data_IF_076927836299
#
_entry.id   IF_076927836299
#
_cell.length_a   1.000
_cell.length_b   1.000
_cell.length_c   1.000
_cell.angle_alpha   90.00
_cell.angle_beta   90.00
_cell.angle_gamma   90.00
#
_symmetry.space_group_name_H-M   'P 1'
#
loop_
_entity.id
_entity.type
_entity.pdbx_description
1 polymer ?
#
# COMPACT_ATOMS: atom_id res chain seq x y z
N UNK A 1 2.81 28.73 55.13
CA UNK A 1 2.83 27.92 53.95
C UNK A 1 1.58 27.71 53.74
N UNK A 2 1.17 28.76 52.46
CA UNK A 2 -0.07 29.07 51.94
C UNK A 2 -0.94 27.89 51.46
N UNK A 3 -1.18 27.34 52.07
CA UNK A 3 -2.05 25.71 51.42
C UNK A 3 -3.39 26.11 51.00
N UNK A 4 -3.99 26.68 51.59
CA UNK A 4 -5.37 27.43 50.43
C UNK A 4 -5.26 28.03 49.46
N UNK A 5 -3.62 29.11 49.13
CA UNK A 5 -3.62 29.50 47.71
C UNK A 5 -2.93 28.22 47.09
N UNK A 6 -2.54 27.57 47.40
CA UNK A 6 -2.02 26.68 46.47
C UNK A 6 -3.07 24.94 45.90
N UNK A 7 -4.29 25.59 46.85
CA UNK A 7 -5.27 24.56 46.62
C UNK A 7 -6.36 25.23 45.31
N UNK A 8 -6.46 26.65 46.11
CA UNK A 8 -7.08 27.23 44.84
C UNK A 8 -6.39 27.21 42.97
N UNK A 9 -4.98 27.68 43.43
CA UNK A 9 -4.23 27.59 41.77
C UNK A 9 -4.30 25.78 41.75
N UNK A 10 -4.38 25.01 41.84
CA UNK A 10 -4.88 23.45 41.75
C UNK A 10 -6.04 23.23 40.93
N UNK A 11 -6.94 24.10 41.99
CA UNK A 11 -8.51 23.74 41.43
C UNK A 11 -8.81 24.42 39.86
N UNK A 12 -8.05 26.00 39.73
CA UNK A 12 -8.38 26.20 38.73
C UNK A 12 -7.28 26.02 37.49
N UNK A 13 -5.91 25.59 37.61
CA UNK A 13 -5.18 24.57 36.91
C UNK A 13 -6.11 23.74 36.05
N UNK A 14 -6.45 22.82 37.27
CA UNK A 14 -7.28 21.67 36.36
C UNK A 14 -8.88 22.10 35.87
N UNK A 15 -9.22 22.73 36.14
CA UNK A 15 -10.54 23.77 35.12
C UNK A 15 -9.74 24.39 33.72
N UNK A 16 -9.48 24.53 33.89
CA UNK A 16 -8.35 25.50 32.64
C UNK A 16 -8.14 24.35 31.32
N UNK A 17 -7.52 23.36 32.45
CA UNK A 17 -7.35 21.61 31.50
C UNK A 17 -8.12 21.14 31.08
N UNK A 18 -9.84 20.78 32.00
CA UNK A 18 -11.12 20.25 31.44
C UNK A 18 -11.61 21.03 30.07
N UNK A 19 -11.24 22.48 30.45
CA UNK A 19 -12.12 23.67 29.49
C UNK A 19 -11.28 23.30 27.77
N UNK A 20 -10.00 23.28 27.98
CA UNK A 20 -8.77 22.79 26.84
C UNK A 20 -8.88 21.44 26.53
N UNK A 21 -9.41 20.31 27.19
CA UNK A 21 -9.56 19.47 26.69
C UNK A 21 -11.18 19.02 25.63
N UNK A 22 -12.01 19.59 26.83
CA UNK A 22 -13.52 19.70 25.92
C UNK A 22 -13.69 20.60 24.84
N UNK A 23 -12.70 21.40 24.87
CA UNK A 23 -12.54 22.18 23.29
C UNK A 23 -11.92 21.52 22.26
N UNK A 24 -11.03 20.10 22.36
CA UNK A 24 -10.34 19.79 21.98
C UNK A 24 -11.37 18.78 21.25
N UNK A 25 -11.70 17.86 22.36
CA UNK A 25 -13.07 17.07 22.11
C UNK A 25 -13.98 17.84 21.20
N UNK A 26 -14.47 18.96 21.16
CA UNK A 26 -15.55 19.61 20.01
C UNK A 26 -15.25 19.72 18.81
N UNK A 27 -13.81 19.99 18.34
CA UNK A 27 -13.11 19.83 17.32
C UNK A 27 -13.26 18.99 16.81
N UNK A 28 -12.53 17.90 17.56
CA UNK A 28 -12.35 16.17 16.91
C UNK A 28 -13.20 15.79 16.09
N UNK A 29 -14.96 15.96 17.25
CA UNK A 29 -16.43 15.27 16.80
C UNK A 29 -16.94 16.38 15.82
N UNK A 30 -15.96 17.69 15.62
CA UNK A 30 -16.61 18.28 14.65
C UNK A 30 -16.23 17.81 13.31
N UNK A 31 -14.75 17.51 13.22
CA UNK A 31 -14.04 16.97 11.72
C UNK A 31 -14.46 15.35 11.67
N UNK A 32 -14.33 14.69 12.42
CA UNK A 32 -15.06 13.34 12.32
C UNK A 32 -16.42 13.17 11.46
N UNK A 33 -17.68 14.21 11.82
CA UNK A 33 -18.86 14.37 11.53
C UNK A 33 -18.67 14.79 9.67
N UNK A 34 -17.88 15.73 9.90
CA UNK A 34 -17.62 16.41 8.32
C UNK A 34 -17.18 15.10 7.63
N UNK A 35 -16.02 14.65 7.73
CA UNK A 35 -14.86 13.53 6.91
C UNK A 35 -16.33 12.47 6.72
N UNK A 36 -17.22 12.06 7.71
CA UNK A 36 -18.18 11.04 7.23
C UNK A 36 -19.22 11.27 6.16
N UNK A 37 -19.46 12.37 6.35
CA UNK A 37 -21.16 12.89 5.01
C UNK A 37 -20.49 13.08 4.59
N UNK A 38 -18.62 13.75 3.93
CA UNK A 38 -18.33 13.62 2.35
C UNK A 38 -17.73 12.60 2.39
N UNK A 39 -17.53 11.31 2.86
CA UNK A 39 -17.61 10.15 2.79
C UNK A 39 -19.00 9.45 1.90
N UNK A 40 -19.70 9.62 2.62
CA UNK A 40 -21.30 8.78 2.54
C UNK A 40 -21.46 9.65 0.95
N UNK A 41 -21.54 10.99 0.89
CA UNK A 41 -21.98 11.38 -0.33
C UNK A 41 -20.90 10.80 -1.42
N UNK A 42 -19.42 10.41 -1.19
CA UNK A 42 -18.58 10.26 -2.29
C UNK A 42 -19.02 8.93 -2.87
N UNK A 43 -19.41 7.97 -1.89
CA UNK A 43 -19.59 7.10 -1.86
C UNK A 43 -21.34 6.61 -3.07
N UNK A 44 -22.48 7.26 -2.29
CA UNK A 44 -23.39 7.62 -3.53
C UNK A 44 -23.39 8.21 -4.86
N UNK A 45 -22.13 8.79 -5.15
CA UNK A 45 -22.05 9.57 -6.49
C UNK A 45 -20.81 8.23 -7.35
N UNK A 46 -19.92 7.40 -6.46
CA UNK A 46 -19.65 5.93 -6.75
C UNK A 46 -20.85 5.17 -7.29
N UNK A 47 -21.39 4.99 -6.79
CA UNK A 47 -22.52 3.82 -6.93
C UNK A 47 -23.48 4.62 -8.32
N UNK A 48 -23.68 5.96 -8.23
CA UNK A 48 -24.50 6.36 -9.04
C UNK A 48 -23.51 6.11 -10.28
N UNK A 49 -22.91 6.79 -10.77
CA UNK A 49 -21.89 6.02 -11.63
C UNK A 49 -21.06 5.21 -11.95
N UNK A 50 -21.09 4.16 -11.06
CA UNK A 50 -21.18 2.32 -11.64
C UNK A 50 -22.06 2.14 -12.24
N UNK A 51 -23.32 2.59 -11.99
CA UNK A 51 -24.49 1.84 -11.97
C UNK A 51 -24.76 2.66 -13.79
N UNK A 52 -24.10 4.08 -14.43
CA UNK A 52 -24.58 4.45 -15.15
C UNK A 52 -23.97 3.81 -16.30
N UNK A 53 -22.87 3.40 -15.91
CA UNK A 53 -21.54 2.78 -17.13
C UNK A 53 -21.74 1.00 -16.66
N UNK A 54 -22.56 0.66 -15.89
CA UNK A 54 -22.48 -0.21 -16.06
C UNK A 54 -21.47 -0.86 -15.32
N UNK A 55 -20.85 -0.61 -14.22
CA UNK A 55 -19.35 -0.83 -13.36
C UNK A 55 -19.94 -1.80 -12.61
N UNK A 56 -19.13 -2.66 -12.24
CA UNK A 56 -19.29 -3.48 -11.23
C UNK A 56 -18.33 -3.61 -9.81
N UNK A 57 -18.64 -3.36 -8.50
CA UNK A 57 -17.92 -3.14 -7.47
C UNK A 57 -17.91 -4.09 -6.52
N UNK A 58 -16.79 -5.30 -7.14
CA UNK A 58 -16.51 -6.38 -6.32
C UNK A 58 -15.35 -6.51 -4.65
N UNK A 59 -14.79 -5.05 -4.80
CA UNK A 59 -13.71 -4.62 -4.36
C UNK A 59 -14.12 -4.28 -3.30
N UNK A 60 -13.21 -4.46 -1.74
CA UNK A 60 -13.60 -4.12 -0.74
C UNK A 60 -13.06 -2.33 -0.94
N UNK A 61 -13.76 -1.16 -0.78
CA UNK A 61 -13.02 0.09 -0.93
C UNK A 61 -12.68 0.63 0.39
N UNK A 62 -11.67 1.16 0.67
CA UNK A 62 -10.77 1.23 1.69
C UNK A 62 -11.94 2.78 2.09
N UNK A 63 -12.12 2.90 3.42
CA UNK A 63 -13.00 4.58 3.95
C UNK A 63 -11.66 5.05 4.34
N UNK A 64 -12.25 6.24 4.12
CA UNK A 64 -11.52 7.41 4.75
C UNK A 64 -10.28 7.94 4.53
N UNK A 65 -9.80 9.19 4.94
CA UNK A 65 -8.17 9.40 4.33
C UNK A 65 -6.95 9.04 4.47
N UNK A 66 -6.04 8.39 3.48
CA UNK A 66 -5.02 7.98 4.22
C UNK A 66 -4.06 8.87 4.68
N UNK A 67 -3.32 8.67 5.28
CA UNK A 67 -2.01 9.55 5.70
C UNK A 67 -0.82 9.02 5.26
N UNK A 68 -0.26 10.05 3.99
CA UNK A 68 0.97 9.22 3.54
C UNK A 68 2.13 9.95 2.78
N UNK A 69 3.03 9.95 2.43
CA UNK A 69 3.99 10.18 2.19
C UNK A 69 5.33 9.28 0.93
N UNK A 70 5.77 10.28 0.42
CA UNK A 70 6.80 9.47 -0.13
C UNK A 70 8.12 8.67 0.38
N UNK A 71 7.97 7.66 -0.36
CA UNK A 71 9.34 6.92 0.14
C UNK A 71 10.69 7.23 -0.56
N UNK A 72 12.07 7.50 -0.26
CA UNK A 72 13.04 7.29 -0.72
C UNK A 72 13.42 5.97 -0.46
N UNK A 73 13.49 4.88 -1.82
CA UNK A 73 14.05 3.24 -1.97
C UNK A 73 15.33 3.48 -2.63
N UNK A 74 15.91 2.29 -2.44
CA UNK A 74 17.44 2.03 -2.60
C UNK A 74 16.98 0.73 -3.51
N UNK A 75 17.76 -0.04 -4.06
CA UNK A 75 17.85 -1.50 -4.62
C UNK A 75 18.77 -1.82 -3.57
N UNK A 76 18.87 -2.94 -3.21
CA UNK A 76 19.61 -3.50 -1.89
C UNK A 76 20.33 -4.52 -3.31
N UNK A 77 21.39 -4.89 -2.98
CA UNK A 77 22.56 -6.03 -3.45
C UNK A 77 22.42 -7.31 -3.14
N UNK A 78 21.58 -8.20 -3.70
CA UNK A 78 21.32 -9.50 -3.31
C UNK A 78 22.60 -10.70 -2.85
N UNK A 79 23.83 -10.06 -3.58
CA UNK A 79 25.07 -10.84 -3.36
C UNK A 79 25.70 -12.11 -4.49
N UNK A 80 26.30 -12.82 -3.76
CA UNK A 80 26.84 -13.97 -4.86
C UNK A 80 25.71 -14.94 -4.90
N UNK A 81 25.85 -15.26 -6.26
CA UNK A 81 24.70 -16.47 -6.85
C UNK A 81 23.56 -15.87 -7.38
N UNK A 82 23.30 -14.44 -7.23
CA UNK A 82 22.21 -13.86 -8.05
C UNK A 82 22.59 -13.14 -9.06
N UNK A 83 21.57 -13.36 -10.33
CA UNK A 83 22.22 -12.34 -11.17
C UNK A 83 21.55 -11.16 -11.50
N UNK A 84 22.02 -10.17 -11.92
CA UNK A 84 21.28 -8.65 -11.79
C UNK A 84 20.56 -8.66 -13.44
N UNK A 85 19.39 -8.00 -13.38
CA UNK A 85 18.44 -8.23 -14.57
C UNK A 85 18.74 -6.72 -14.78
N UNK A 86 18.24 -6.12 -16.27
CA UNK A 86 18.47 -4.68 -16.93
C UNK A 86 17.73 -4.00 -15.73
N UNK A 87 16.15 -4.60 -15.28
CA UNK A 87 15.14 -3.95 -15.17
C UNK A 87 15.91 -3.89 -13.15
N UNK A 88 16.87 -4.33 -12.67
CA UNK A 88 17.25 -3.87 -11.47
C UNK A 88 17.23 -5.44 -10.67
N UNK A 89 16.25 -5.90 -11.21
CA UNK A 89 15.53 -7.03 -10.37
C UNK A 89 16.80 -8.01 -10.22
N UNK A 90 17.00 -9.28 -8.90
CA UNK A 90 17.64 -10.37 -9.02
C UNK A 90 17.34 -11.90 -9.25
N UNK A 91 17.50 -12.50 -10.30
CA UNK A 91 17.39 -13.89 -10.46
C UNK A 91 18.36 -15.05 -10.01
N UNK A 92 17.97 -15.47 -9.17
CA UNK A 92 18.26 -17.11 -9.00
C UNK A 92 17.80 -18.23 -9.08
N UNK A 93 18.42 -19.35 -10.41
CA UNK A 93 17.52 -20.42 -10.96
C UNK A 93 18.79 -21.47 -9.87
N UNK A 94 17.77 -22.67 -9.51
CA UNK A 94 18.65 -23.56 -9.07
C UNK A 94 18.51 -24.87 -9.69
N UNK A 95 19.73 -25.37 -10.16
CA UNK A 95 20.08 -26.84 -10.16
C UNK A 95 20.91 -27.38 -9.57
N UNK A 96 20.66 -28.41 -8.80
CA UNK A 96 19.13 -29.08 -8.96
C UNK A 96 18.00 -28.30 -8.72
N UNK A 97 17.00 -28.51 -8.88
CA UNK A 97 15.56 -27.37 -8.11
C UNK A 97 15.62 -28.07 -6.79
N UNK A 98 15.34 -27.16 -5.59
CA UNK A 98 15.29 -27.00 -4.30
C UNK A 98 14.12 -27.54 -4.08
N UNK A 99 13.62 -28.97 -3.20
CA UNK A 99 12.53 -29.44 -2.80
C UNK A 99 12.07 -28.25 -1.73
N UNK A 100 10.80 -28.44 -1.94
CA UNK A 100 9.86 -27.71 -1.01
C UNK A 100 9.98 -28.85 0.55
N UNK A 101 10.41 -28.75 1.52
CA UNK A 101 10.45 -29.38 2.55
C UNK A 101 9.12 -29.68 3.35
N UNK A 102 8.79 -30.75 4.26
CA UNK A 102 7.74 -30.82 5.45
C UNK A 102 7.48 -29.74 6.28
N UNK A 103 7.88 -28.79 6.48
CA UNK A 103 7.97 -27.33 7.05
C UNK A 103 7.02 -26.15 6.15
N UNK A 104 6.76 -26.46 4.61
CA UNK A 104 6.45 -26.29 3.88
C UNK A 104 7.41 -24.66 3.07
N UNK A 105 7.05 -23.99 2.21
CA UNK A 105 7.20 -22.93 0.67
C UNK A 105 8.08 -22.36 2.17
N UNK A 106 7.05 -21.40 2.52
CA UNK A 106 8.16 -19.95 3.48
C UNK A 106 8.90 -20.88 4.35
N UNK A 107 9.39 -21.66 4.95
CA UNK A 107 10.01 -21.78 5.68
C UNK A 107 11.65 -22.12 4.67
N UNK A 108 11.48 -23.02 3.59
CA UNK A 108 11.99 -22.84 2.66
C UNK A 108 12.70 -21.41 1.93
N UNK A 109 11.83 -20.68 1.51
CA UNK A 109 12.26 -19.58 0.97
C UNK A 109 13.07 -18.88 2.24
N UNK A 110 12.49 -18.51 3.17
CA UNK A 110 13.43 -18.10 4.67
C UNK A 110 14.60 -18.17 5.14
N UNK A 111 15.20 -19.63 4.69
CA UNK A 111 16.47 -20.07 4.72
C UNK A 111 17.01 -19.46 3.07
N UNK A 112 16.66 -19.35 1.98
CA UNK A 112 16.78 -19.31 1.04
C UNK A 112 17.25 -17.82 0.35
N UNK A 113 16.42 -17.14 0.81
CA UNK A 113 16.20 -15.90 0.40
C UNK A 113 16.91 -14.99 1.36
N UNK A 114 17.40 -14.00 1.48
CA UNK A 114 18.23 -12.88 2.74
C UNK A 114 16.83 -12.20 2.55
N UNK A 115 16.30 -11.18 3.49
CA UNK A 115 15.13 -10.27 3.72
C UNK A 115 13.65 -10.75 3.12
N UNK A 116 13.86 -12.54 3.26
CA UNK A 116 11.91 -12.81 2.90
C UNK A 116 11.48 -12.30 4.40
N UNK A 117 11.40 -12.04 5.10
CA UNK A 117 10.36 -11.74 6.22
C UNK A 117 10.01 -9.99 6.14
N UNK A 118 10.80 -9.72 5.34
CA UNK A 118 9.99 -8.39 4.43
C UNK A 118 8.90 -8.45 3.58
N UNK A 119 8.72 -9.36 3.43
CA UNK A 119 7.64 -9.70 1.60
C UNK A 119 6.89 -10.58 2.85
N UNK A 120 5.55 -9.95 1.79
CA UNK A 120 4.42 -11.16 2.25
C UNK A 120 3.30 -11.31 0.85
N UNK A 121 3.18 -12.85 1.17
CA UNK A 121 2.32 -13.21 -0.07
C UNK A 121 1.39 -12.60 -0.85
N UNK A 122 1.23 -12.19 -1.74
CA UNK A 122 -0.26 -11.95 -2.69
C UNK A 122 -0.94 -12.59 -3.16
N UNK A 123 -2.20 -13.29 -2.69
CA UNK A 123 -2.42 -14.28 -3.09
C UNK A 123 -3.44 -14.24 -4.84
N UNK A 124 -3.99 -12.94 -4.59
CA UNK A 124 -4.27 -12.13 -5.84
C UNK A 124 -3.47 -12.50 -7.11
N UNK A 125 -2.14 -12.27 -6.86
CA UNK A 125 -1.05 -12.19 -7.77
C UNK A 125 -0.43 -13.58 -8.31
N UNK A 126 -1.31 -15.27 -7.17
CA UNK A 126 0.11 -15.71 -7.05
C UNK A 126 -0.68 -16.95 -8.00
N UNK A 127 -0.08 -18.42 -8.17
CA UNK A 127 -0.78 -19.46 -8.64
C UNK A 127 -0.42 -20.31 -8.31
N UNK A 128 -0.37 -21.94 -8.43
CA UNK A 128 -0.43 -22.87 -7.96
C UNK A 128 1.61 -22.94 -8.48
N UNK A 129 1.67 -22.54 -9.36
CA UNK A 129 2.80 -22.68 -10.48
C UNK A 129 4.01 -21.77 -10.36
N UNK A 130 3.14 -20.34 -9.80
CA UNK A 130 4.08 -19.17 -9.50
C UNK A 130 3.66 -18.46 -8.07
N UNK A 131 4.39 -18.23 -6.97
CA UNK A 131 4.00 -17.44 -5.97
C UNK A 131 4.69 -15.67 -6.09
N UNK A 132 3.38 -15.24 -5.85
CA UNK A 132 4.28 -13.56 -5.38
C UNK A 132 4.04 -12.77 -4.50
N UNK A 133 5.30 -12.16 -4.23
CA UNK A 133 5.22 -11.47 -2.75
C UNK A 133 5.44 -10.17 -2.86
N UNK A 134 4.97 -9.32 -2.00
CA UNK A 134 5.42 -7.97 -1.99
C UNK A 134 6.20 -7.30 -0.76
N UNK A 135 7.43 -6.90 -1.26
CA UNK A 135 7.79 -6.24 0.28
C UNK A 135 7.27 -5.37 0.94
N UNK A 136 7.13 -5.20 2.52
CA UNK A 136 6.26 -4.19 3.10
C UNK A 136 7.14 -3.61 3.32
N UNK A 137 6.67 -1.96 3.49
CA UNK A 137 6.53 -0.84 4.50
C UNK A 137 5.67 -0.75 5.45
N UNK A 138 5.96 -0.93 6.85
CA UNK A 138 5.02 -0.84 7.74
C UNK A 138 4.19 -1.63 7.30
N UNK A 139 2.97 -1.44 7.04
CA UNK A 139 1.63 -2.46 7.02
C UNK A 139 1.37 -1.93 5.26
N UNK A 140 2.35 -1.32 4.40
CA UNK A 140 1.51 -1.36 2.71
C UNK A 140 2.57 -2.04 2.23
N UNK A 141 2.22 -2.38 0.83
CA UNK A 141 3.10 -2.70 0.55
C UNK A 141 3.80 -2.01 -1.43
N UNK A 142 4.77 -2.40 -1.09
CA UNK A 142 5.93 -1.84 -2.14
C UNK A 142 5.45 -2.31 -3.33
N UNK A 143 4.68 -2.23 -4.91
CA UNK A 143 4.13 -2.93 -5.84
C UNK A 143 5.63 -2.95 -6.30
N UNK A 144 6.36 -2.35 -6.61
CA UNK A 144 7.56 -2.37 -7.55
C UNK A 144 8.80 -3.57 -6.83
N UNK A 145 8.59 -3.30 -5.73
CA UNK A 145 9.66 -4.52 -4.73
C UNK A 145 8.95 -6.16 -4.77
N UNK A 146 9.02 -6.68 -5.67
CA UNK A 146 8.04 -8.26 -6.22
C UNK A 146 9.62 -9.31 -6.30
N UNK A 147 8.80 -10.51 -5.24
CA UNK A 147 9.80 -11.66 -5.41
C UNK A 147 8.71 -12.65 -5.86
N UNK A 148 8.90 -13.05 -6.99
CA UNK A 148 8.62 -13.70 -7.50
C UNK A 148 9.02 -15.18 -7.47
N UNK A 149 8.18 -16.57 -7.33
CA UNK A 149 9.02 -17.73 -6.78
C UNK A 149 8.24 -18.89 -7.99
N UNK A 150 9.31 -19.56 -9.30
CA UNK A 150 8.99 -20.16 -10.09
C UNK A 150 8.62 -21.64 -9.29
N UNK A 151 7.43 -22.67 -9.32
CA UNK A 151 7.37 -24.02 -8.52
C UNK A 151 6.95 -24.88 -9.69
N UNK A 152 7.69 -25.95 -10.06
CA UNK A 152 7.43 -26.91 -11.05
C UNK A 152 7.70 -28.83 -10.09
N UNK A 153 6.60 -29.19 -10.17
CA UNK A 153 6.75 -30.36 -9.61
C UNK A 153 6.65 -30.18 -7.91
N UNK A 154 6.08 -29.84 -7.07
CA UNK A 154 6.83 -29.64 -5.30
C UNK A 154 8.12 -28.67 -5.76
N UNK A 155 8.83 -28.48 -6.80
CA UNK A 155 10.16 -27.81 -6.47
C UNK A 155 10.25 -26.66 -6.90
N UNK A 156 11.18 -25.74 -6.29
CA UNK A 156 11.55 -24.33 -6.71
C UNK A 156 12.56 -24.29 -7.52
N UNK A 157 12.31 -23.85 -8.55
CA UNK A 157 12.96 -23.64 -10.27
C UNK A 157 13.90 -22.30 -9.97
N UNK A 158 12.51 -21.14 -9.21
CA UNK A 158 13.87 -20.16 -9.77
C UNK A 158 13.57 -19.21 -8.73
N UNK A 159 13.90 -17.92 -8.30
CA UNK A 159 13.34 -16.90 -8.02
C UNK A 159 13.87 -15.79 -8.37
N UNK A 160 13.02 -14.88 -9.07
CA UNK A 160 13.31 -13.58 -9.04
C UNK A 160 12.48 -12.85 -7.92
N UNK A 161 13.41 -11.63 -7.76
CA UNK A 161 13.39 -10.57 -6.59
C UNK A 161 14.25 -9.03 -6.73
N UNK A 162 13.29 -8.10 -6.19
CA UNK A 162 13.89 -6.82 -6.18
C UNK A 162 13.39 -6.18 -4.89
N UNK A 163 14.02 -5.79 -4.30
CA UNK A 163 14.28 -5.86 -2.34
C UNK A 163 14.73 -4.08 -2.87
N UNK A 164 14.24 -3.20 -1.55
CA UNK A 164 14.42 -2.20 -1.41
C UNK A 164 15.01 -1.55 -0.11
N UNK A 165 16.28 -0.95 0.24
CA UNK A 165 16.41 -0.19 1.29
C UNK A 165 15.38 1.19 1.73
N UNK A 166 14.66 0.90 2.51
CA UNK A 166 13.98 2.31 2.81
C UNK A 166 14.44 3.96 3.27
N UNK A 167 14.93 4.77 2.98
CA UNK A 167 15.41 5.22 3.73
C UNK A 167 14.17 6.03 4.53
N UNK A 168 13.77 6.20 5.48
CA UNK A 168 12.56 7.31 6.36
C UNK A 168 12.96 8.77 6.32
N UNK A 169 11.85 9.34 5.45
CA UNK A 169 12.15 10.51 5.07
C UNK A 169 11.45 11.51 6.39
N UNK A 170 12.33 12.74 6.61
CA UNK A 170 11.99 13.70 8.16
C UNK A 170 10.71 13.97 7.70
N UNK A 171 9.62 13.56 6.52
CA UNK A 171 8.39 14.30 6.28
C UNK A 171 7.29 13.55 6.84
N UNK A 172 6.42 14.34 7.90
CA UNK A 172 5.28 14.03 8.64
C UNK A 172 4.63 13.85 7.32
N UNK A 173 2.73 12.84 7.33
CA UNK A 173 2.31 12.69 6.52
C UNK A 173 1.60 13.61 5.80
N UNK A 174 1.03 13.54 5.05
CA UNK A 174 -0.03 14.22 4.71
C UNK A 174 -1.52 13.57 4.11
N UNK A 175 -2.73 14.44 4.17
CA UNK A 175 -3.55 13.60 3.59
C UNK A 175 -3.87 13.60 2.74
N UNK A 176 -4.06 12.67 2.32
CA UNK A 176 -4.24 11.84 0.82
C UNK A 176 -5.36 12.06 0.54
N UNK A 177 -5.88 11.52 -0.83
CA UNK A 177 -6.93 11.05 -1.81
C UNK A 177 -7.53 9.86 -1.31
N UNK A 178 -8.77 10.03 -0.86
CA UNK A 178 -9.45 8.72 -0.40
C UNK A 178 -9.64 7.50 -2.31
N UNK A 179 -9.76 6.54 -1.40
CA UNK A 179 -9.95 5.73 -2.59
C UNK A 179 -11.17 5.64 -3.42
N UNK A 180 -12.15 6.01 -2.51
CA UNK A 180 -13.80 6.09 -3.63
C UNK A 180 -13.42 7.94 -4.65
N UNK A 181 -12.80 8.94 -4.32
CA UNK A 181 -12.37 9.87 -5.20
C UNK A 181 -11.34 9.08 -6.67
N UNK A 182 -10.49 8.41 -6.41
CA UNK A 182 -9.62 7.68 -6.92
C UNK A 182 -10.22 6.80 -7.99
N UNK A 183 -11.02 6.13 -7.65
CA UNK A 183 -12.26 5.16 -8.39
C UNK A 183 -13.37 6.25 -9.19
N UNK A 184 -13.96 7.17 -8.90
CA UNK A 184 -14.10 7.98 -9.54
C UNK A 184 -13.63 8.87 -10.77
N UNK A 185 -12.58 9.21 -10.43
CA UNK A 185 -11.90 10.01 -11.35
C UNK A 185 -10.91 9.01 -12.54
N UNK A 186 -11.15 7.55 -12.11
CA UNK A 186 -10.87 7.07 -13.35
C UNK A 186 -12.36 6.15 -14.28
N UNK A 187 -13.22 6.10 -13.60
CA UNK A 187 -14.49 6.32 -14.38
C UNK A 187 -14.83 7.35 -15.46
N UNK A 188 -15.04 8.79 -14.94
CA UNK A 188 -15.10 9.84 -15.48
C UNK A 188 -14.02 10.35 -16.40
N UNK A 189 -12.96 9.64 -16.50
CA UNK A 189 -11.89 10.10 -17.58
C UNK A 189 -11.91 8.46 -18.74
N UNK A 190 -12.92 7.89 -18.09
CA UNK A 190 -13.23 6.84 -19.17
C UNK A 190 -12.36 5.62 -19.19
N UNK A 191 -11.45 5.74 -17.91
CA UNK A 191 -10.08 4.64 -18.24
C UNK A 191 -10.44 3.11 -17.81
N UNK A 192 -11.70 3.13 -16.90
CA UNK A 192 -12.19 1.78 -16.70
C UNK A 192 -13.66 1.68 -17.58
N UNK A 193 -13.85 0.69 -18.32
CA UNK A 193 -14.64 0.38 -19.37
C UNK A 193 -15.50 0.23 -19.13
N UNK A 194 -16.80 0.18 -19.85
CA UNK A 194 -18.28 0.24 -19.26
C UNK A 194 -18.49 -1.34 -19.16
N UNK A 195 -19.13 -2.10 -18.13
CA UNK A 195 -19.30 -3.16 -18.24
C UNK A 195 -17.92 -3.80 -17.10
N UNK A 196 -17.02 -3.19 -16.57
CA UNK A 196 -15.76 -4.34 -16.64
C UNK A 196 -16.35 -3.92 -14.78
N UNK A 197 -15.47 -4.98 -14.32
CA UNK A 197 -15.54 -5.18 -13.06
C UNK A 197 -14.46 -5.11 -11.76
N UNK A 198 -14.13 -4.10 -11.13
CA UNK A 198 -13.33 -3.30 -10.38
C UNK A 198 -13.35 -4.79 -9.13
N UNK A 199 -11.90 -5.17 -9.08
CA UNK A 199 -11.67 -6.42 -7.97
C UNK A 199 -10.97 -6.30 -6.79
N UNK A 200 -10.33 -5.81 -6.63
CA UNK A 200 -9.72 -4.73 -5.47
C UNK A 200 -9.13 -3.62 -5.55
N UNK A 201 -8.89 -3.00 -4.67
CA UNK A 201 -8.44 -1.59 -4.41
C UNK A 201 -7.86 -2.04 -3.06
N UNK A 202 -6.01 -1.27 -3.07
CA UNK A 202 -5.26 -1.42 -2.12
C UNK A 202 -4.56 -0.32 -2.34
N UNK A 203 -3.85 0.78 -0.90
CA UNK A 203 -3.15 1.43 -1.03
C UNK A 203 -1.83 0.98 -0.93
N UNK A 204 -0.52 1.43 -1.31
CA UNK A 204 0.67 1.00 -1.22
C UNK A 204 1.65 2.38 -2.05
N UNK A 205 2.62 1.50 -2.53
CA UNK A 205 3.41 2.25 -3.21
C UNK A 205 4.00 1.51 -5.12
N UNK A 206 4.18 2.77 -5.58
CA UNK A 206 4.65 2.14 -6.85
C UNK A 206 5.67 3.57 -7.30
N UNK A 207 6.12 3.89 -7.79
CA UNK A 207 7.40 5.04 -8.51
C UNK A 207 7.96 4.36 -10.18
N UNK A 208 7.61 4.89 -10.80
CA UNK A 208 8.97 5.48 -12.34
C UNK A 208 10.19 5.15 -11.84
N UNK A 209 11.44 4.57 -12.34
CA UNK A 209 12.52 4.53 -12.42
C UNK A 209 12.99 5.22 -13.41
N UNK A 210 13.44 6.54 -13.07
CA UNK A 210 14.92 7.51 -13.55
C UNK A 210 16.08 7.02 -13.82
N UNK A 211 16.61 6.40 -12.78
CA UNK A 211 18.26 5.82 -12.48
C UNK A 211 17.84 4.82 -11.26
N UNK A 212 18.33 3.54 -11.50
CA UNK A 212 18.62 2.05 -11.61
C UNK A 212 19.05 2.03 -9.74
N UNK A 213 19.62 3.57 -9.07
CA UNK A 213 20.42 3.18 -8.03
C UNK A 213 19.21 3.76 -6.80
N UNK A 214 18.60 4.85 -7.34
CA UNK A 214 17.79 5.10 -5.90
C UNK A 214 16.47 5.50 -6.56
N UNK A 215 15.01 5.53 -6.32
CA UNK A 215 13.80 5.49 -6.68
C UNK A 215 12.71 6.29 -5.45
N UNK A 216 12.22 7.17 -6.16
CA UNK A 216 10.93 7.95 -5.08
C UNK A 216 9.53 7.14 -5.45
N UNK A 217 9.26 6.88 -3.94
CA UNK A 217 7.96 5.86 -4.36
C UNK A 217 6.77 6.81 -4.39
N UNK A 218 5.81 7.58 -5.07
CA UNK A 218 4.96 7.55 -4.35
C UNK A 218 4.16 6.85 -3.55
N UNK A 219 3.02 7.43 -2.55
CA UNK A 219 1.91 6.58 -2.47
C UNK A 219 0.61 6.23 -3.05
N UNK A 220 0.25 5.36 -3.60
CA UNK A 220 -0.26 4.85 -4.84
C UNK A 220 -1.85 4.41 -3.97
N UNK A 221 -3.32 4.87 -4.85
CA UNK A 221 -4.13 3.47 -4.78
C UNK A 221 -3.88 2.69 -6.13
N UNK A 222 -3.72 1.67 -6.22
CA UNK A 222 -4.00 0.04 -6.98
C UNK A 222 -5.40 -0.35 -6.58
N UNK A 223 -5.66 -0.14 -8.14
CA UNK A 223 -7.30 -0.50 -8.57
C UNK A 223 -6.76 -1.06 -9.48
N UNK A 224 -7.26 -2.92 -9.33
CA UNK A 224 -7.71 -3.97 -10.64
C UNK A 224 -8.74 -3.97 -10.55
N UNK A 225 -8.83 -4.24 -12.16
CA UNK A 225 -10.20 -4.68 -12.85
C UNK A 225 -9.78 -5.85 -13.19
N UNK A 226 -11.10 -6.15 -14.23
CA UNK A 226 -10.69 -7.65 -14.58
C UNK A 226 -9.70 -7.84 -16.19
N UNK A 227 -9.32 -6.54 -16.50
CA UNK A 227 -8.73 -6.54 -17.35
C UNK A 227 -7.24 -5.50 -17.22
N UNK A 228 -6.92 -4.87 -16.28
CA UNK A 228 -6.45 -3.73 -16.45
C UNK A 228 -6.09 -3.42 -14.76
N UNK A 229 -4.94 -3.11 -14.11
CA UNK A 229 -4.09 -2.32 -13.24
C UNK A 229 -3.95 -0.94 -13.34
N UNK A 230 -4.50 -0.18 -12.37
CA UNK A 230 -4.42 1.28 -12.44
C UNK A 230 -3.77 1.74 -11.12
N UNK A 231 -2.23 2.22 -11.26
CA UNK A 231 -2.20 3.48 -9.85
C UNK A 231 -2.88 4.81 -10.08
N UNK A 232 -2.97 5.60 -9.32
CA UNK A 232 -3.52 6.19 -9.16
C UNK A 232 -2.71 7.15 -7.49
N UNK A 233 -2.07 8.34 -7.80
CA UNK A 233 -1.26 9.00 -7.05
C UNK A 233 -2.52 9.23 -5.94
N UNK A 234 -2.00 8.81 -4.80
CA UNK A 234 -3.05 8.97 -3.16
C UNK A 234 -2.83 10.52 -2.75
N UNK A 235 -1.96 10.88 -3.27
CA UNK A 235 -1.08 12.43 -2.70
C UNK A 235 -2.07 13.44 -3.60
N UNK A 236 -1.65 13.05 -5.05
CA UNK A 236 -2.24 14.13 -6.45
C UNK A 236 -3.62 14.29 -6.91
N UNK A 237 -4.20 12.58 -6.56
CA UNK A 237 -5.19 12.07 -7.37
C UNK A 237 -4.43 11.92 -9.17
N UNK A 238 -3.06 11.98 -9.33
CA UNK A 238 -3.21 11.76 -11.16
C UNK A 238 -3.04 10.10 -11.03
N UNK A 239 -3.73 9.70 -12.34
CA UNK A 239 -3.82 8.19 -12.11
C UNK A 239 -2.44 7.76 -13.61
N UNK A 240 -2.16 6.53 -13.54
CA UNK A 240 -1.21 5.82 -14.91
C UNK A 240 -1.63 4.26 -14.98
N UNK A 241 -1.44 3.58 -15.86
CA UNK A 241 -1.74 2.62 -15.88
C UNK A 241 -0.76 1.58 -15.95
N UNK A 242 -0.50 0.19 -15.59
CA UNK A 242 0.51 -0.75 -15.05
C UNK A 242 0.49 -1.10 -16.64
N UNK A 243 2.24 -1.00 -16.90
CA UNK A 243 2.75 -1.46 -18.21
C UNK A 243 2.59 -2.92 -18.80
#
# INVERSE_FOLDING_TARGET
>A
MDWSRAKTILILAFLALNLFLSYQLFQARGEQSQTRNITENTQEELEQLAREKNIHLQADIPQGLPQVTFLEARTTRMGKGWRLNPDGSYTKTFHPAVPIREKGLEQTLRSLVAHYDSYRLSNEDSTKTKRVYYQMNEDLPLFDARMQVDIKDGRIQSVNILHFTIKKGDRAGSQGVNALSALISLIEKGQIDKGDTVTHVKLGYHGQSYDAKARVLPPVWRIETQDQTYYVNALTGSSEIAP
#
